data_IF_896162262698
#
_entry.id   IF_896162262698
#
_cell.length_a   1.000
_cell.length_b   1.000
_cell.length_c   1.000
_cell.angle_alpha   90.00
_cell.angle_beta   90.00
_cell.angle_gamma   90.00
#
_symmetry.space_group_name_H-M   'P 1'
#
loop_
_entity.id
_entity.type
_entity.pdbx_description
1 polymer ?
#
# COMPACT_ATOMS: atom_id res chain seq x y z
N UNK A 1 -19.65 -10.06 -12.20
CA UNK A 1 -18.49 -9.92 -11.08
C UNK A 1 -18.19 -8.54 -10.70
N UNK A 2 -18.19 -8.60 -8.97
CA UNK A 2 -17.83 -7.39 -8.25
C UNK A 2 -16.57 -7.14 -8.55
N UNK A 3 -16.49 -5.64 -9.25
CA UNK A 3 -15.21 -4.96 -9.49
C UNK A 3 -14.73 -3.83 -8.67
N UNK A 4 -14.56 -4.51 -7.17
CA UNK A 4 -14.13 -3.97 -5.79
C UNK A 4 -13.32 -4.86 -5.15
N UNK A 5 -12.16 -4.25 -4.33
CA UNK A 5 -11.23 -4.87 -3.88
C UNK A 5 -10.92 -4.37 -2.23
N UNK A 6 -10.26 -5.51 -1.53
CA UNK A 6 -9.85 -5.03 -0.09
C UNK A 6 -8.26 -5.03 0.13
N UNK A 7 -7.99 -3.90 0.57
CA UNK A 7 -6.52 -4.17 1.70
C UNK A 7 -7.04 -4.90 3.31
N UNK A 8 -6.16 -6.06 2.97
CA UNK A 8 -5.91 -7.04 3.86
C UNK A 8 -4.90 -6.64 5.27
N UNK A 9 -5.10 -6.82 6.59
CA UNK A 9 -4.12 -6.73 6.99
C UNK A 9 -3.36 -7.94 7.03
N UNK A 10 -1.66 -8.22 7.72
CA UNK A 10 -0.77 -8.95 7.71
C UNK A 10 -1.30 -10.54 7.41
N UNK A 11 -2.54 -10.70 8.23
CA UNK A 11 -2.51 -12.08 8.47
C UNK A 11 -3.37 -12.34 7.10
N UNK A 12 -3.86 -11.87 6.16
CA UNK A 12 -4.55 -11.90 5.03
C UNK A 12 -5.43 -12.46 4.78
N UNK A 13 -6.30 -12.41 5.81
CA UNK A 13 -7.75 -12.96 6.16
C UNK A 13 -8.58 -11.78 5.81
N UNK A 14 -9.75 -12.65 5.89
CA UNK A 14 -11.29 -11.54 6.23
C UNK A 14 -11.36 -11.27 7.40
N UNK A 15 -11.44 -9.52 7.78
CA UNK A 15 -11.24 -8.82 8.73
C UNK A 15 -11.89 -7.33 8.94
N UNK A 16 -12.60 -7.48 9.87
CA UNK A 16 -13.58 -5.86 9.78
C UNK A 16 -12.67 -4.76 9.87
N UNK A 17 -11.14 -4.64 10.01
CA UNK A 17 -10.61 -3.67 9.80
C UNK A 17 -9.76 -3.38 8.42
N UNK A 18 -11.00 -4.37 7.30
CA UNK A 18 -10.23 -4.40 5.63
C UNK A 18 -10.93 -2.86 5.68
N UNK A 19 -9.89 -2.60 4.28
CA UNK A 19 -10.02 -1.53 3.71
C UNK A 19 -10.67 -1.84 2.31
N UNK A 20 -11.65 -1.37 2.20
CA UNK A 20 -12.21 -1.00 0.93
C UNK A 20 -11.92 -0.28 -0.25
N UNK A 21 -11.66 -0.68 -1.35
CA UNK A 21 -11.04 -0.20 -2.56
C UNK A 21 -11.96 -0.73 -3.59
N UNK A 22 -12.46 0.95 -4.10
CA UNK A 22 -13.37 0.72 -5.48
C UNK A 22 -12.35 0.72 -6.58
N UNK A 23 -13.20 0.29 -7.56
CA UNK A 23 -12.25 0.23 -8.92
C UNK A 23 -12.39 1.03 -9.50
N UNK A 24 -12.34 2.81 -9.08
CA UNK A 24 -11.61 3.26 -10.33
C UNK A 24 -10.20 3.94 -9.38
N UNK A 25 -9.92 3.59 -8.08
CA UNK A 25 -8.65 3.60 -7.67
C UNK A 25 -7.79 2.37 -8.07
N UNK A 26 -9.00 0.92 -8.22
CA UNK A 26 -8.05 0.03 -8.58
C UNK A 26 -7.41 0.00 -10.17
N UNK A 27 -8.31 0.80 -11.33
CA UNK A 27 -7.43 0.97 -12.06
C UNK A 27 -6.66 2.22 -12.59
N UNK A 28 -7.02 3.16 -11.59
CA UNK A 28 -6.34 4.61 -11.70
C UNK A 28 -4.63 4.03 -11.33
N UNK A 29 -4.13 3.40 -10.36
CA UNK A 29 -3.29 3.15 -9.92
C UNK A 29 -2.52 1.81 -10.51
N UNK A 30 -3.32 1.07 -11.49
CA UNK A 30 -2.87 -0.10 -11.79
C UNK A 30 -2.88 -1.32 -10.81
N UNK A 31 -3.59 -0.91 -9.62
CA UNK A 31 -3.75 -2.25 -8.27
C UNK A 31 -3.84 -3.62 -8.40
N UNK A 32 -3.57 -4.40 -8.34
CA UNK A 32 -3.44 -5.80 -8.47
C UNK A 32 -3.11 -6.56 -7.16
N UNK A 33 -4.05 -8.02 -7.03
CA UNK A 33 -4.45 -8.68 -5.91
C UNK A 33 -2.50 -9.09 -5.58
N UNK A 34 -2.34 -8.25 -4.14
CA UNK A 34 -0.79 -8.55 -3.91
C UNK A 34 -0.11 -7.82 -3.65
N UNK A 35 -0.48 -6.46 -4.88
CA UNK A 35 0.10 -4.95 -4.09
C UNK A 35 0.19 -4.77 -3.13
N UNK A 36 1.42 -4.47 -2.30
CA UNK A 36 1.49 -3.43 -1.11
C UNK A 36 0.80 -2.36 -1.01
N UNK A 37 -0.26 -1.41 -0.36
CA UNK A 37 -0.97 -0.15 -0.61
C UNK A 37 -0.84 0.50 0.66
N UNK A 38 -0.35 1.88 0.30
CA UNK A 38 -0.14 2.68 1.16
C UNK A 38 -1.27 4.31 0.79
N UNK A 39 -1.97 4.57 1.77
CA UNK A 39 -2.45 5.85 1.01
C UNK A 39 -3.33 5.98 2.64
N UNK A 40 -3.96 7.35 2.46
CA UNK A 40 -5.39 7.90 3.57
C UNK A 40 -6.26 7.01 3.24
N UNK A 41 -6.59 7.15 4.48
CA UNK A 41 -8.06 6.14 4.66
C UNK A 41 -9.67 6.78 5.01
N UNK A 42 -10.33 6.46 4.71
CA UNK A 42 -11.73 7.65 5.72
C UNK A 42 -12.54 6.36 6.20
N UNK A 43 -13.01 6.99 7.19
CA UNK A 43 -14.36 5.99 8.34
C UNK A 43 -15.64 6.01 7.05
N UNK A 44 -16.15 5.03 7.07
CA UNK A 44 -16.71 4.31 6.80
C UNK A 44 -18.38 5.45 7.21
N UNK A 45 -18.96 5.30 6.12
CA UNK A 45 -19.60 6.74 6.33
C UNK A 45 -21.66 5.87 5.89
N UNK A 46 -22.34 6.32 6.40
CA UNK A 46 -23.83 5.67 6.16
C UNK A 46 -23.78 4.32 6.62
N UNK A 47 -23.76 3.26 5.82
CA UNK A 47 -24.73 2.20 5.71
C UNK A 47 -22.92 1.37 5.08
N UNK A 48 -21.65 1.75 5.07
CA UNK A 48 -20.89 1.07 4.98
C UNK A 48 -20.02 0.51 6.17
N UNK A 49 -19.86 -0.60 6.08
CA UNK A 49 -19.27 -1.99 6.65
C UNK A 49 -17.75 -1.24 6.90
N UNK A 50 -16.84 -0.93 5.50
CA UNK A 50 -15.58 -0.96 5.78
C UNK A 50 -14.95 -0.12 5.46
N UNK A 51 -13.96 0.57 6.29
CA UNK A 51 -13.14 1.87 6.06
C UNK A 51 -12.77 1.81 4.49
N UNK A 52 -12.90 3.31 4.18
CA UNK A 52 -12.29 3.22 2.41
C UNK A 52 -11.41 3.67 1.67
N UNK A 53 -10.17 3.44 0.83
CA UNK A 53 -9.45 3.77 0.46
C UNK A 53 -9.71 5.29 0.22
N UNK A 54 -9.23 6.63 0.09
CA UNK A 54 -9.84 7.86 -0.37
C UNK A 54 -9.01 8.09 -1.86
N UNK A 55 -7.64 7.43 -1.69
CA UNK A 55 -7.04 8.63 -3.21
C UNK A 55 -5.44 7.91 -3.25
N UNK A 56 -4.45 8.75 -2.53
CA UNK A 56 -3.44 8.58 -2.80
C UNK A 56 -2.86 7.24 -2.45
N UNK A 57 -2.76 6.17 -3.33
CA UNK A 57 -2.56 4.97 -3.26
C UNK A 57 -1.17 4.45 -3.74
N UNK A 58 -0.02 4.49 -3.03
CA UNK A 58 1.04 4.17 -3.39
C UNK A 58 1.33 2.66 -3.13
N UNK A 59 1.65 1.90 -4.68
CA UNK A 59 2.16 0.36 -4.07
C UNK A 59 3.65 0.29 -4.31
N UNK A 60 3.55 -0.54 -3.18
CA UNK A 60 5.05 -1.19 -3.55
C UNK A 60 6.04 -1.73 -4.46
N UNK A 61 4.97 -2.32 -5.31
CA UNK A 61 5.57 -2.65 -7.14
C UNK A 61 5.97 -1.53 -7.30
N UNK A 62 4.94 -0.54 -7.24
CA UNK A 62 5.29 0.72 -8.54
C UNK A 62 6.56 1.44 -7.62
N UNK A 63 6.54 1.34 -6.27
CA UNK A 63 7.38 2.19 -6.02
C UNK A 63 8.49 1.79 -6.38
N UNK A 64 8.86 0.41 -6.37
CA UNK A 64 10.26 -0.16 -6.77
C UNK A 64 10.22 0.06 -8.50
N UNK A 65 9.44 0.13 -9.14
CA UNK A 65 9.34 0.30 -10.47
C UNK A 65 10.05 1.15 -10.79
N UNK A 66 10.04 2.24 -10.13
CA UNK A 66 10.94 3.54 -10.38
C UNK A 66 12.21 3.37 -10.09
N UNK A 67 12.83 2.59 -9.38
CA UNK A 67 14.03 2.29 -9.50
C UNK A 67 14.48 2.66 -8.05
N UNK A 68 15.78 2.09 -7.31
CA UNK A 68 15.77 2.65 -5.93
C UNK A 68 17.12 3.81 -5.98
N UNK A 69 17.51 4.39 -6.89
CA UNK A 69 17.61 5.01 -6.93
C UNK A 69 17.13 6.43 -7.18
N UNK A 70 15.83 7.07 -8.25
CA UNK A 70 14.99 7.88 -8.00
C UNK A 70 14.21 7.89 -6.53
N UNK A 71 14.60 7.13 -5.73
CA UNK A 71 13.16 6.71 -4.67
C UNK A 71 14.54 7.02 -3.34
N UNK A 72 15.75 6.93 -3.47
CA UNK A 72 16.13 7.10 -2.31
C UNK A 72 16.28 9.13 -1.55
N UNK A 73 15.72 9.95 -2.74
CA UNK A 73 14.82 11.12 -1.63
C UNK A 73 14.07 11.42 -1.57
N UNK A 74 13.25 10.81 -1.35
CA UNK A 74 11.96 10.24 -1.17
C UNK A 74 11.69 9.09 0.78
N UNK A 75 12.84 8.96 0.94
CA UNK A 75 12.86 7.97 2.35
C UNK A 75 12.42 8.42 3.44
N UNK A 76 12.30 9.93 3.45
CA UNK A 76 11.89 10.54 4.50
C UNK A 76 10.43 10.41 4.86
N UNK A 77 9.58 9.87 3.80
CA UNK A 77 8.21 9.52 4.30
C UNK A 77 8.05 8.42 4.23
N UNK A 78 8.87 7.52 4.56
CA UNK A 78 9.18 6.06 4.49
C UNK A 78 9.26 5.53 5.56
N UNK A 79 8.95 6.14 6.73
CA UNK A 79 9.30 5.74 8.45
C UNK A 79 8.80 5.63 9.57
N UNK A 80 7.68 3.92 9.32
CA UNK A 80 7.67 3.48 10.69
C UNK A 80 7.54 2.14 10.49
N UNK A 81 8.80 1.07 10.25
CA UNK A 81 10.14 0.70 11.12
C UNK A 81 9.65 -0.88 11.60
N UNK A 82 10.12 -1.89 11.26
CA UNK A 82 11.82 -1.44 11.36
C UNK A 82 13.01 -1.63 10.75
N UNK A 83 13.80 -1.10 10.83
CA UNK A 83 15.62 -1.91 10.83
C UNK A 83 16.60 -1.50 9.53
N UNK A 84 16.94 -0.11 9.28
CA UNK A 84 18.41 -0.34 8.48
C UNK A 84 19.34 -1.11 8.52
N UNK A 85 19.42 -1.93 9.81
CA UNK A 85 20.53 -3.13 9.85
C UNK A 85 20.66 -3.75 8.95
N UNK A 86 19.25 -4.41 8.20
CA UNK A 86 19.45 -4.91 6.34
C UNK A 86 20.09 -4.66 5.46
N UNK A 87 19.75 -3.04 5.67
CA UNK A 87 20.26 -2.30 4.39
C UNK A 87 22.05 -1.93 4.61
N UNK A 88 22.27 -2.12 5.82
CA UNK A 88 23.88 -2.06 5.94
C UNK A 88 24.75 -3.22 5.40
N UNK A 89 24.03 -4.43 5.50
CA UNK A 89 24.39 -5.25 5.27
C UNK A 89 24.53 -5.33 3.43
N UNK A 90 23.15 -5.09 2.92
CA UNK A 90 23.44 -4.95 1.76
C UNK A 90 24.61 -3.89 0.90
N UNK A 91 25.29 -3.06 1.56
CA UNK A 91 25.64 -1.53 0.86
C UNK A 91 27.31 -2.52 1.01
N UNK A 92 27.82 -2.87 2.28
CA UNK A 92 29.28 -3.83 2.04
C UNK A 92 29.32 -4.99 1.00
N UNK A 93 28.15 -5.90 0.57
CA UNK A 93 28.29 -6.60 -0.37
C UNK A 93 28.47 -6.47 -2.01
N UNK A 94 28.22 -4.91 -2.19
CA UNK A 94 28.51 -3.95 -3.32
C UNK A 94 29.73 -3.00 -3.40
#
# INVERSE_FOLDING_TARGET
>A
MENYGFLRNERMLASEDDVYVSQTLIRRYGLRSGDYVLGPVRAPRGTEKYPGLQGAARSFRQFLRRGLHAVQAEWSLICTAPNPLKLSQAWQAA
#
